data_IF_573869427531
#
_entry.id   IF_573869427531
#
_cell.length_a   1.000
_cell.length_b   1.000
_cell.length_c   1.000
_cell.angle_alpha   90.00
_cell.angle_beta   90.00
_cell.angle_gamma   90.00
#
_symmetry.space_group_name_H-M   'P 1'
#
loop_
_entity.id
_entity.type
_entity.pdbx_description
1 polymer ?
#
# COMPACT_ATOMS: atom_id res chain seq x y z
N UNK A 1 17.53 -4.58 68.73
CA UNK A 1 18.39 -4.60 66.95
C UNK A 1 17.57 -6.48 66.79
N UNK A 2 16.21 -6.26 66.75
CA UNK A 2 15.28 -7.45 66.18
C UNK A 2 15.24 -7.36 64.51
N UNK A 3 16.10 -8.23 64.27
CA UNK A 3 16.02 -8.54 62.72
C UNK A 3 14.99 -9.60 62.33
N UNK A 4 14.05 -9.33 61.45
CA UNK A 4 12.82 -10.38 60.92
C UNK A 4 13.58 -10.78 60.11
N UNK A 5 13.93 -12.54 60.35
CA UNK A 5 13.81 -13.08 59.14
C UNK A 5 12.92 -13.78 58.93
N UNK A 6 12.48 -13.51 57.48
CA UNK A 6 11.53 -13.79 56.41
C UNK A 6 11.88 -15.09 55.68
N UNK A 7 11.14 -16.04 56.04
CA UNK A 7 11.45 -17.20 55.74
C UNK A 7 10.46 -17.58 54.34
N UNK A 8 10.21 -17.77 52.92
CA UNK A 8 9.59 -18.09 52.31
C UNK A 8 10.09 -19.32 51.92
N UNK A 9 8.71 -20.52 51.95
CA UNK A 9 8.55 -21.71 51.58
C UNK A 9 9.02 -21.97 50.55
N UNK A 10 9.45 -22.96 49.86
CA UNK A 10 10.48 -23.05 48.33
C UNK A 10 8.87 -23.39 47.77
N UNK A 11 7.79 -24.06 48.10
CA UNK A 11 6.84 -24.66 47.25
C UNK A 11 6.03 -23.51 47.09
N UNK A 12 6.09 -21.63 47.63
CA UNK A 12 5.54 -20.87 46.84
C UNK A 12 6.12 -20.30 45.86
N UNK A 13 7.50 -20.56 45.75
CA UNK A 13 8.32 -20.55 44.42
C UNK A 13 7.97 -20.88 43.29
N UNK A 14 7.65 -22.29 43.85
CA UNK A 14 7.93 -23.29 42.91
C UNK A 14 6.68 -22.85 41.55
N UNK A 15 5.19 -22.50 42.47
CA UNK A 15 3.80 -22.05 41.48
C UNK A 15 4.00 -20.72 40.72
N UNK A 16 4.78 -19.66 41.45
CA UNK A 16 4.79 -18.89 40.51
C UNK A 16 5.68 -19.01 39.39
N UNK A 17 6.81 -20.03 39.24
CA UNK A 17 7.16 -19.86 37.94
C UNK A 17 5.83 -20.77 36.99
N UNK A 18 5.24 -21.71 37.49
CA UNK A 18 4.43 -22.65 36.70
C UNK A 18 3.28 -21.76 35.83
N UNK A 19 3.34 -20.30 36.25
CA UNK A 19 2.13 -19.38 36.19
C UNK A 19 2.72 -18.69 35.06
N UNK A 20 4.00 -18.42 34.42
CA UNK A 20 4.25 -18.12 33.48
C UNK A 20 3.93 -18.34 31.65
N UNK A 21 2.52 -18.20 31.60
CA UNK A 21 1.49 -18.45 30.26
C UNK A 21 2.77 -17.55 29.50
N UNK A 22 3.63 -17.86 28.33
CA UNK A 22 4.18 -16.84 27.20
C UNK A 22 2.86 -16.15 26.62
N UNK A 23 2.56 -14.69 26.73
CA UNK A 23 1.43 -14.75 25.61
C UNK A 23 1.64 -14.83 24.40
N UNK A 24 1.18 -15.75 23.59
CA UNK A 24 1.11 -16.62 21.97
C UNK A 24 0.33 -14.62 21.37
N UNK A 25 1.10 -13.89 20.92
CA UNK A 25 1.14 -13.02 19.47
C UNK A 25 0.03 -13.34 18.92
N UNK A 26 -1.13 -12.96 18.82
CA UNK A 26 -2.51 -13.50 17.14
C UNK A 26 -1.95 -12.83 16.41
N UNK A 27 -2.10 -12.87 15.10
CA UNK A 27 -2.22 -11.89 14.26
C UNK A 27 -2.83 -10.72 14.16
N UNK A 28 -1.95 -9.79 14.11
CA UNK A 28 -2.96 -8.33 13.86
C UNK A 28 -3.32 -8.53 12.43
N UNK A 29 -4.41 -7.85 12.56
CA UNK A 29 -5.78 -7.76 11.88
C UNK A 29 -5.19 -6.89 10.77
N UNK A 30 -5.39 -7.24 9.32
CA UNK A 30 -4.42 -6.31 7.65
C UNK A 30 -4.86 -5.17 8.09
N UNK A 31 -4.37 -3.52 8.10
CA UNK A 31 -4.24 -2.70 7.62
C UNK A 31 -5.79 -2.57 7.18
N UNK A 32 -6.36 -1.20 7.65
CA UNK A 32 -7.77 -1.01 6.66
C UNK A 32 -6.79 -0.63 4.98
N UNK A 33 -7.87 -1.70 4.31
CA UNK A 33 -7.70 -1.09 3.01
C UNK A 33 -7.97 0.85 2.80
N UNK A 34 -7.06 1.14 2.11
CA UNK A 34 -7.45 3.05 1.31
C UNK A 34 -9.00 2.93 0.52
N UNK A 35 -9.16 3.71 0.84
CA UNK A 35 -11.29 4.16 0.73
C UNK A 35 -10.29 5.21 -0.20
N UNK A 36 -10.39 5.04 -1.85
CA UNK A 36 -9.80 5.54 -2.83
C UNK A 36 -10.65 5.20 -3.68
N UNK A 37 -10.69 5.90 -4.77
CA UNK A 37 -11.54 5.42 -6.31
C UNK A 37 -10.51 4.10 -6.86
N UNK A 38 -9.32 4.87 -6.96
CA UNK A 38 -8.84 3.75 -7.36
C UNK A 38 -7.53 3.06 -6.09
N UNK A 39 -7.99 2.56 -5.72
CA UNK A 39 -7.02 1.86 -4.34
C UNK A 39 -6.53 0.82 -5.27
N UNK A 40 -6.04 0.43 -6.03
CA UNK A 40 -4.71 -0.40 -6.80
C UNK A 40 -3.60 0.56 -6.78
N UNK A 41 -3.23 1.65 -6.97
CA UNK A 41 -2.20 2.05 -6.82
C UNK A 41 -1.31 1.75 -5.36
N UNK A 42 -2.02 1.60 -4.42
CA UNK A 42 -1.51 1.25 -3.16
C UNK A 42 -1.24 0.08 -2.34
N UNK A 43 -1.90 -1.01 -3.09
CA UNK A 43 -2.24 -2.49 -2.68
C UNK A 43 -1.35 -2.93 -3.14
N UNK A 44 -0.02 -2.27 -4.04
CA UNK A 44 0.93 -3.41 -4.66
C UNK A 44 1.93 -2.12 -4.20
N UNK A 45 2.26 -1.14 -3.53
CA UNK A 45 3.10 0.32 -3.12
C UNK A 45 3.49 0.83 -4.94
N UNK A 46 2.87 0.77 -5.87
CA UNK A 46 3.39 1.38 -7.06
C UNK A 46 2.44 2.87 -6.75
N UNK A 47 3.04 3.78 -6.30
CA UNK A 47 2.65 5.54 -6.39
C UNK A 47 3.31 6.10 -8.12
N UNK A 48 2.06 6.15 -8.19
CA UNK A 48 1.99 6.86 -9.76
C UNK A 48 3.40 8.46 -9.83
N UNK A 49 4.35 8.07 -10.54
CA UNK A 49 5.27 9.13 -10.84
C UNK A 49 4.58 10.35 -11.75
N UNK A 50 4.09 11.22 -10.98
CA UNK A 50 4.08 12.58 -11.79
C UNK A 50 5.60 12.84 -12.86
N UNK A 51 5.27 12.27 -14.04
CA UNK A 51 6.39 12.20 -15.12
C UNK A 51 5.93 13.67 -16.05
N UNK A 52 6.60 14.42 -16.62
CA UNK A 52 6.58 15.52 -18.05
C UNK A 52 6.33 14.19 -18.83
N UNK A 53 6.96 13.22 -19.27
CA UNK A 53 6.70 12.75 -20.01
C UNK A 53 6.09 11.52 -20.28
N UNK A 54 5.58 10.90 -21.39
CA UNK A 54 4.85 9.67 -21.21
C UNK A 54 4.75 8.38 -20.85
N UNK A 55 4.35 7.97 -19.78
CA UNK A 55 4.37 6.46 -19.29
C UNK A 55 3.26 5.82 -18.93
N UNK A 56 3.18 4.54 -19.05
CA UNK A 56 2.17 3.64 -18.36
C UNK A 56 1.23 3.35 -19.78
N UNK A 57 2.28 3.05 -20.56
CA UNK A 57 1.28 2.69 -21.96
C UNK A 57 0.39 1.73 -22.27
N UNK A 58 -0.78 2.03 -22.34
CA UNK A 58 -1.38 0.44 -23.40
C UNK A 58 -2.21 0.96 -24.48
N UNK A 59 -2.10 -0.19 -25.89
CA UNK A 59 -2.68 0.10 -26.80
C UNK A 59 -3.96 0.35 -27.16
N UNK A 60 -4.58 1.19 -27.44
CA UNK A 60 -6.09 1.02 -27.88
C UNK A 60 -6.65 -0.50 -28.69
N UNK A 61 -7.87 -0.96 -28.32
CA UNK A 61 -7.80 -2.41 -29.09
C UNK A 61 -7.81 -2.41 -30.41
N UNK A 62 -7.53 -1.24 -31.36
CA UNK A 62 -7.45 -1.56 -32.27
C UNK A 62 -6.06 -1.37 -32.83
N UNK A 63 -4.99 -1.38 -32.07
CA UNK A 63 -3.56 -1.04 -32.28
C UNK A 63 -3.20 0.09 -32.91
N UNK A 64 -4.27 1.04 -33.21
CA UNK A 64 -4.00 2.16 -34.15
C UNK A 64 -3.74 3.46 -33.41
N UNK A 65 -3.40 3.17 -31.94
CA UNK A 65 -3.02 4.77 -31.00
C UNK A 65 -2.67 3.69 -29.77
N UNK A 66 -1.91 4.72 -28.94
CA UNK A 66 -1.22 4.48 -27.59
C UNK A 66 -1.90 5.21 -26.73
N UNK A 67 -2.52 4.65 -25.39
CA UNK A 67 -2.71 5.73 -24.21
C UNK A 67 -1.68 6.02 -23.36
N UNK A 68 -1.75 7.07 -22.61
CA UNK A 68 -0.26 6.89 -21.81
C UNK A 68 -0.98 8.20 -20.94
N UNK A 69 0.19 8.01 -19.74
CA UNK A 69 -0.27 9.40 -18.61
C UNK A 69 1.09 9.71 -19.22
N UNK A 70 0.48 11.59 -18.81
CA UNK A 70 1.70 12.44 -19.06
C UNK A 70 0.70 13.90 -18.01
N UNK A 71 1.98 14.47 -17.03
CA UNK A 71 1.60 16.12 -16.89
C UNK A 71 -0.12 15.38 -15.91
N UNK A 72 -0.02 14.42 -15.42
CA UNK A 72 -1.48 14.26 -14.57
C UNK A 72 -2.57 13.85 -15.35
N UNK A 73 -2.58 13.60 -16.62
CA UNK A 73 -3.93 12.99 -17.01
C UNK A 73 -3.93 11.90 -18.16
N UNK A 74 -4.82 11.60 -19.01
CA UNK A 74 -4.13 10.85 -19.65
C UNK A 74 -4.15 11.19 -21.08
N UNK A 75 -3.61 10.88 -21.90
CA UNK A 75 -3.19 11.45 -23.50
C UNK A 75 -3.24 10.30 -24.28
N UNK A 76 -3.80 10.32 -25.62
CA UNK A 76 -3.69 9.35 -26.79
C UNK A 76 -3.28 9.89 -27.94
N UNK A 77 -2.24 9.41 -28.61
CA UNK A 77 -1.96 9.34 -29.77
C UNK A 77 -2.13 8.53 -30.85
N UNK A 78 -2.07 8.59 -31.76
CA UNK A 78 -2.39 7.79 -33.31
C UNK A 78 -0.94 7.04 -33.67
N UNK A 79 -0.53 6.22 -33.93
CA UNK A 79 0.65 5.86 -34.63
C UNK A 79 0.78 6.29 -35.88
N UNK A 80 -0.02 7.05 -36.55
CA UNK A 80 0.62 7.94 -37.75
C UNK A 80 0.19 8.90 -37.77
N UNK A 81 0.31 9.69 -36.28
CA UNK A 81 0.09 11.25 -35.64
C UNK A 81 1.28 11.55 -34.89
N UNK A 82 2.05 12.76 -35.15
CA UNK A 82 2.84 13.47 -34.15
C UNK A 82 2.13 14.07 -32.91
N UNK A 83 0.64 13.90 -33.26
CA UNK A 83 -0.27 15.03 -32.35
C UNK A 83 -0.56 14.05 -30.85
N UNK A 84 -0.59 14.34 -30.09
CA UNK A 84 -1.14 13.85 -28.79
C UNK A 84 -2.29 15.01 -28.00
N UNK A 85 -3.28 14.53 -27.94
CA UNK A 85 -4.63 14.78 -27.46
C UNK A 85 -5.13 14.14 -26.01
N UNK A 86 -5.25 14.91 -24.82
CA UNK A 86 -5.44 14.98 -24.03
C UNK A 86 -6.60 14.35 -23.40
N UNK A 87 -7.22 13.48 -22.93
CA UNK A 87 -8.53 12.46 -23.41
C UNK A 87 -9.30 13.00 -21.42
N UNK A 88 -7.98 13.44 -20.30
CA UNK A 88 -9.02 13.76 -19.07
C UNK A 88 -8.02 15.14 -18.59
N UNK A 89 -9.34 15.90 -17.69
CA UNK A 89 -9.02 16.70 -17.52
C UNK A 89 -9.57 17.59 -16.07
N UNK A 90 -9.82 16.22 -15.35
CA UNK A 90 -10.19 16.07 -14.21
C UNK A 90 -9.48 16.88 -12.85
N UNK A 91 -9.95 17.11 -11.43
CA UNK A 91 -8.98 17.24 -10.28
C UNK A 91 -7.83 16.19 -9.58
N UNK A 92 -8.04 15.01 -10.07
CA UNK A 92 -7.17 14.34 -9.78
C UNK A 92 -6.05 13.73 -10.90
N UNK A 93 -4.91 12.60 -10.66
CA UNK A 93 -4.24 12.15 -11.42
C UNK A 93 -4.70 10.78 -12.14
N UNK A 94 -4.76 10.99 -13.33
CA UNK A 94 -4.68 9.94 -14.17
C UNK A 94 -3.28 8.94 -14.94
N UNK A 95 -3.35 7.98 -14.04
CA UNK A 95 -2.07 7.72 -14.07
C UNK A 95 -2.00 6.29 -15.25
N UNK A 96 -3.37 5.10 -15.06
CA UNK A 96 -3.58 3.71 -15.56
C UNK A 96 -4.05 3.85 -16.60
N UNK A 97 -4.22 4.01 -18.00
CA UNK A 97 -4.85 4.16 -18.93
C UNK A 97 -5.81 2.47 -19.44
N UNK A 98 -5.39 1.39 -18.70
CA UNK A 98 -6.64 0.58 -18.63
C UNK A 98 -7.63 0.21 -17.58
#
# INVERSE_FOLDING_TARGET
MSRLSLSLPLGSLLLALLSTRSPCAAPQPPLPAIDLPHSYYYRELYLPQLTSGPSSLAWAPDSRALVFSMAGSLWRQRTDSTLAEQLTDGPGYDYQPD
#
